data_IF_958345585410
#
_entry.id   IF_958345585410
#
_cell.length_a   1.000
_cell.length_b   1.000
_cell.length_c   1.000
_cell.angle_alpha   90.00
_cell.angle_beta   90.00
_cell.angle_gamma   90.00
#
_symmetry.space_group_name_H-M   'P 1'
#
loop_
_entity.id
_entity.type
_entity.pdbx_description
1 polymer ?
#
# COMPACT_ATOMS: atom_id res chain seq x y z
N UNK A 1 -66.36 44.89 -19.31
CA UNK A 1 -65.32 44.31 -18.48
C UNK A 1 -65.54 42.95 -18.28
N UNK A 2 -66.97 42.38 -18.41
CA UNK A 2 -66.82 40.76 -18.06
C UNK A 2 -66.30 39.88 -18.96
N UNK A 3 -65.72 40.24 -20.44
CA UNK A 3 -65.43 39.31 -20.99
C UNK A 3 -63.96 39.19 -20.62
N UNK A 4 -62.87 39.88 -20.84
CA UNK A 4 -61.84 39.66 -20.40
C UNK A 4 -61.60 38.87 -18.75
N UNK A 5 -62.02 38.89 -17.98
CA UNK A 5 -62.53 37.87 -16.66
C UNK A 5 -61.87 36.12 -17.28
N UNK A 6 -63.12 36.44 -17.89
CA UNK A 6 -63.41 34.85 -18.47
C UNK A 6 -62.05 34.47 -18.91
N UNK A 7 -61.30 34.83 -19.84
CA UNK A 7 -60.15 34.44 -20.46
C UNK A 7 -59.02 33.98 -19.85
N UNK A 8 -58.92 35.18 -18.31
CA UNK A 8 -57.90 34.97 -17.48
C UNK A 8 -58.00 33.70 -17.14
N UNK A 9 -59.09 33.36 -16.29
CA UNK A 9 -60.07 32.51 -15.64
C UNK A 9 -59.27 31.06 -16.18
N UNK A 10 -60.10 30.63 -18.08
CA UNK A 10 -59.76 29.95 -18.83
C UNK A 10 -57.83 29.93 -19.21
N UNK A 11 -57.39 30.73 -18.99
CA UNK A 11 -55.74 30.68 -19.07
C UNK A 11 -54.80 30.33 -18.16
N UNK A 12 -55.46 30.70 -16.64
CA UNK A 12 -55.19 29.95 -16.13
C UNK A 12 -55.56 28.69 -15.16
N UNK A 13 -56.25 28.02 -15.56
CA UNK A 13 -56.94 26.57 -15.88
C UNK A 13 -56.23 26.16 -16.81
N UNK A 14 -55.72 26.44 -17.94
CA UNK A 14 -54.74 25.89 -19.14
C UNK A 14 -53.45 25.80 -18.76
N UNK A 15 -52.79 26.69 -17.82
CA UNK A 15 -51.77 26.89 -17.98
C UNK A 15 -51.52 25.70 -16.25
N UNK A 16 -52.97 25.69 -15.22
CA UNK A 16 -52.46 24.35 -14.49
C UNK A 16 -52.63 23.31 -14.79
N UNK A 17 -53.50 23.12 -16.04
CA UNK A 17 -53.38 21.67 -16.51
C UNK A 17 -52.33 21.20 -17.55
N UNK A 18 -51.49 22.00 -17.65
CA UNK A 18 -49.87 21.77 -18.41
C UNK A 18 -49.32 21.13 -17.05
N UNK A 19 -49.04 21.88 -16.43
CA UNK A 19 -48.34 21.27 -14.89
C UNK A 19 -48.91 20.01 -14.62
N UNK A 20 -49.90 19.30 -14.96
CA UNK A 20 -50.43 18.00 -14.39
C UNK A 20 -50.11 17.15 -15.03
N UNK A 21 -49.61 17.25 -16.91
CA UNK A 21 -49.15 16.28 -18.17
C UNK A 21 -47.69 16.45 -17.97
N UNK A 22 -47.18 17.44 -17.34
CA UNK A 22 -45.34 17.11 -17.20
C UNK A 22 -45.16 16.04 -15.92
N UNK A 23 -44.94 15.07 -16.11
CA UNK A 23 -44.53 14.41 -14.74
C UNK A 23 -43.42 15.20 -14.44
N UNK A 24 -42.97 15.49 -13.38
CA UNK A 24 -41.90 16.09 -12.39
C UNK A 24 -40.97 15.08 -12.73
N UNK A 25 -40.20 14.20 -13.53
CA UNK A 25 -38.91 13.31 -14.01
C UNK A 25 -38.20 13.94 -12.90
N UNK A 26 -38.18 13.67 -12.00
CA UNK A 26 -37.29 14.11 -11.09
C UNK A 26 -36.42 12.89 -11.10
N UNK A 27 -35.15 13.06 -11.80
CA UNK A 27 -34.19 12.07 -11.83
C UNK A 27 -33.84 11.87 -10.94
N UNK A 28 -33.91 11.21 -9.88
CA UNK A 28 -33.49 10.59 -9.00
C UNK A 28 -32.28 9.48 -9.40
N UNK A 29 -30.93 10.87 -9.05
CA UNK A 29 -29.87 10.54 -9.33
C UNK A 29 -30.00 9.36 -8.60
N UNK A 30 -29.91 7.99 -9.02
CA UNK A 30 -30.08 6.86 -7.82
C UNK A 30 -28.17 6.72 -7.70
N UNK A 31 -28.47 7.15 -6.08
CA UNK A 31 -27.91 7.50 -5.43
C UNK A 31 -26.42 6.19 -5.86
N UNK A 32 -25.32 6.40 -5.66
CA UNK A 32 -24.46 5.91 -6.53
C UNK A 32 -24.09 4.50 -5.19
N UNK A 33 -24.19 3.05 -5.83
CA UNK A 33 -23.52 2.11 -4.33
C UNK A 33 -22.31 2.14 -3.61
N UNK A 34 -21.86 2.47 -2.79
CA UNK A 34 -20.37 2.41 -2.53
C UNK A 34 -19.93 1.15 -2.35
N UNK A 35 -19.21 1.10 -3.12
CA UNK A 35 -18.20 -0.54 -3.33
C UNK A 35 -17.12 -0.63 -2.44
N UNK A 36 -17.16 -1.55 -1.72
CA UNK A 36 -16.17 -2.01 -0.91
C UNK A 36 -15.57 -3.82 -1.80
N UNK A 37 -14.34 -3.86 -1.37
CA UNK A 37 -13.82 -4.87 -2.35
C UNK A 37 -12.75 -5.40 -0.71
N UNK A 38 -13.06 -6.24 -0.17
CA UNK A 38 -12.29 -7.33 0.73
C UNK A 38 -12.02 -8.18 0.08
N UNK A 39 -10.39 -8.28 0.11
CA UNK A 39 -9.15 -9.21 0.05
C UNK A 39 -8.58 -10.03 0.83
N UNK A 40 -9.12 -11.26 0.97
CA UNK A 40 -8.85 -12.02 1.86
C UNK A 40 -6.69 -12.54 1.32
N UNK A 41 -6.07 -12.30 2.08
CA UNK A 41 -4.69 -12.44 1.68
C UNK A 41 -4.65 -13.62 1.77
N UNK A 42 -3.39 -14.09 0.34
CA UNK A 42 -2.68 -15.60 0.29
C UNK A 42 -4.34 -16.48 -0.88
N UNK A 43 -3.81 -17.73 -0.36
CA UNK A 43 -5.38 -18.66 -0.85
C UNK A 43 -4.52 -19.87 -1.91
N UNK A 44 -5.14 -20.83 -2.33
CA UNK A 44 -5.13 -21.96 -2.58
C UNK A 44 -3.70 -22.64 -2.62
N UNK A 45 -2.30 -22.87 -3.43
CA UNK A 45 -1.11 -23.23 -2.91
C UNK A 45 -0.50 -22.08 -2.47
N UNK A 46 -0.55 -21.04 -2.02
CA UNK A 46 -0.15 -20.41 -1.18
C UNK A 46 -0.88 -19.84 0.43
N UNK A 47 -0.56 -20.94 0.90
CA UNK A 47 -0.93 -21.19 2.82
C UNK A 47 -1.22 -19.67 3.09
N UNK A 48 0.04 -18.59 3.22
CA UNK A 48 0.79 -17.76 3.69
C UNK A 48 1.18 -18.33 5.09
N UNK A 49 1.47 -17.57 6.07
CA UNK A 49 2.00 -17.84 7.34
C UNK A 49 1.77 -19.66 8.15
N UNK A 50 2.06 -20.12 8.62
CA UNK A 50 2.04 -21.58 9.18
C UNK A 50 1.73 -21.44 10.19
N UNK A 51 0.96 -21.80 11.08
CA UNK A 51 0.64 -22.02 12.50
C UNK A 51 1.00 -23.24 12.89
N UNK A 52 0.68 -23.69 14.48
CA UNK A 52 0.71 -24.73 14.86
C UNK A 52 -0.44 -25.53 14.72
N UNK A 53 -1.84 -25.07 14.42
CA UNK A 53 -2.80 -25.74 14.06
C UNK A 53 -3.65 -25.45 12.76
N UNK A 54 -3.09 -24.09 12.22
CA UNK A 54 -3.89 -23.27 11.07
C UNK A 54 -3.09 -22.75 9.85
N UNK A 55 -3.48 -22.17 8.82
CA UNK A 55 -2.53 -21.45 8.03
C UNK A 55 -3.24 -20.01 7.52
N UNK A 56 -2.21 -19.50 7.43
CA UNK A 56 -2.94 -17.60 7.65
C UNK A 56 -4.60 -17.57 6.44
N UNK A 57 -4.29 -18.32 5.00
CA UNK A 57 -5.25 -17.89 4.37
C UNK A 57 -6.32 -18.71 4.76
N UNK A 58 -6.82 -19.15 5.98
CA UNK A 58 -8.32 -19.40 6.05
C UNK A 58 -8.61 -18.52 7.16
N UNK A 59 -7.83 -18.29 8.20
CA UNK A 59 -8.33 -16.90 9.52
C UNK A 59 -8.68 -16.05 8.38
N UNK A 60 -7.78 -15.44 7.25
CA UNK A 60 -7.93 -14.66 5.99
C UNK A 60 -9.37 -14.24 5.84
N UNK A 61 -9.49 -15.62 5.20
CA UNK A 61 -10.91 -15.80 4.56
C UNK A 61 -11.99 -15.85 5.36
N UNK A 62 -12.12 -16.67 6.45
CA UNK A 62 -12.72 -16.61 7.33
C UNK A 62 -13.46 -15.07 7.84
N UNK A 63 -12.47 -14.50 8.32
CA UNK A 63 -12.79 -12.89 9.11
C UNK A 63 -13.25 -11.99 7.77
N UNK A 64 -12.73 -12.47 6.70
CA UNK A 64 -13.16 -12.04 5.27
C UNK A 64 -14.69 -12.06 4.89
N UNK A 65 -15.07 -13.03 4.88
CA UNK A 65 -16.63 -13.48 4.93
C UNK A 65 -16.89 -13.24 6.05
N UNK A 66 -17.31 -12.82 6.79
CA UNK A 66 -17.46 -12.35 8.16
C UNK A 66 -17.73 -10.78 8.32
N UNK A 67 -16.86 -10.20 7.92
CA UNK A 67 -17.43 -8.73 7.54
C UNK A 67 -17.95 -8.42 6.21
N UNK A 68 -17.62 -9.14 5.16
CA UNK A 68 -18.88 -8.70 4.03
C UNK A 68 -20.46 -9.43 4.38
N UNK A 69 -20.80 -10.23 5.21
CA UNK A 69 -21.95 -10.67 5.95
C UNK A 69 -22.70 -9.77 6.27
N UNK A 70 -21.65 -9.53 7.41
CA UNK A 70 -22.35 -7.76 8.14
C UNK A 70 -22.75 -6.47 7.50
N UNK A 71 -21.60 -6.05 6.46
CA UNK A 71 -21.91 -5.28 5.53
C UNK A 71 -23.21 -6.00 4.99
N UNK A 72 -23.13 -7.34 4.47
CA UNK A 72 -24.33 -7.29 3.81
C UNK A 72 -25.93 -7.38 4.07
N UNK A 73 -25.87 -7.31 5.08
CA UNK A 73 -27.39 -7.74 6.15
C UNK A 73 -27.42 -6.01 6.82
N UNK A 74 -26.65 -5.14 6.75
CA UNK A 74 -27.04 -4.34 7.09
C UNK A 74 -26.78 -2.37 6.39
N UNK A 75 -26.02 -3.01 5.35
CA UNK A 75 -26.20 -1.92 4.01
C UNK A 75 -26.44 -2.13 2.59
N UNK A 76 -27.66 -1.81 2.07
CA UNK A 76 -28.72 -2.25 1.23
C UNK A 76 -27.67 -1.32 -0.37
N UNK A 77 -26.94 -0.39 0.17
CA UNK A 77 -26.47 0.81 -0.51
C UNK A 77 -24.64 0.36 -0.92
N UNK A 78 -24.40 -0.83 -0.92
CA UNK A 78 -23.08 -1.31 -0.76
C UNK A 78 -22.46 -2.40 -1.25
N UNK A 79 -22.16 -2.46 -2.55
CA UNK A 79 -21.86 -3.42 -3.33
C UNK A 79 -20.40 -3.83 -2.23
N UNK A 80 -20.16 -5.31 -2.40
CA UNK A 80 -19.66 -6.10 -1.68
C UNK A 80 -18.58 -7.05 -3.11
N UNK A 81 -17.58 -6.57 -3.31
CA UNK A 81 -16.88 -6.98 -4.25
C UNK A 81 -15.50 -8.15 -2.87
N UNK A 82 -15.05 -9.39 -3.24
CA UNK A 82 -14.22 -10.08 -2.91
C UNK A 82 -13.27 -10.77 -4.31
N UNK A 83 -12.09 -10.65 -3.79
CA UNK A 83 -10.88 -10.90 -4.78
C UNK A 83 -10.93 -12.23 -4.38
N UNK A 84 -11.23 -13.36 -3.59
CA UNK A 84 -11.63 -14.50 -3.10
C UNK A 84 -12.70 -14.72 -2.33
N UNK A 85 -13.49 -15.56 -2.69
CA UNK A 85 -14.62 -15.93 -1.69
C UNK A 85 -14.45 -17.74 -0.97
N UNK A 86 -13.57 -18.47 -1.77
CA UNK A 86 -13.08 -19.65 -1.33
C UNK A 86 -11.64 -19.67 -1.48
N UNK A 87 -11.20 -21.39 -1.09
CA UNK A 87 -9.68 -21.44 -1.17
C UNK A 87 -8.85 -21.41 -2.41
N UNK A 88 -8.57 -20.52 -3.31
CA UNK A 88 -7.87 -20.21 -4.59
C UNK A 88 -6.79 -19.07 -4.26
N UNK A 89 -6.27 -19.75 -5.23
CA UNK A 89 -4.67 -18.60 -5.48
C UNK A 89 -5.33 -17.31 -6.46
N UNK A 90 -5.18 -16.16 -5.55
CA UNK A 90 -4.95 -15.34 -6.82
C UNK A 90 -4.02 -14.06 -6.91
N UNK A 91 -3.13 -13.58 -7.47
CA UNK A 91 -1.83 -13.06 -8.21
C UNK A 91 -2.31 -11.72 -7.74
N UNK A 92 -1.05 -11.32 -7.04
CA UNK A 92 -1.11 -9.40 -6.25
C UNK A 92 -1.63 -8.89 -6.87
N UNK A 93 -0.96 -8.65 -8.15
CA UNK A 93 -1.69 -7.23 -9.46
C UNK A 93 -3.37 -7.81 -9.47
N UNK A 94 -3.98 -9.16 -9.59
CA UNK A 94 -4.84 -9.26 -9.96
C UNK A 94 -5.74 -8.94 -8.95
N UNK A 95 -5.98 -8.81 -7.44
CA UNK A 95 -6.15 -8.52 -6.41
C UNK A 95 -6.37 -6.71 -6.55
N UNK A 96 -5.44 -6.17 -6.94
CA UNK A 96 -5.92 -4.79 -7.20
C UNK A 96 -6.61 -4.20 -8.96
N UNK A 97 -6.40 -5.03 -10.02
CA UNK A 97 -7.54 -5.18 -10.79
C UNK A 97 -8.68 -5.75 -10.90
N UNK A 98 -8.74 -6.46 -9.73
CA UNK A 98 -10.32 -6.47 -9.50
C UNK A 98 -10.91 -5.25 -8.72
N UNK A 99 -10.44 -4.63 -7.93
CA UNK A 99 -10.97 -3.62 -7.35
C UNK A 99 -11.05 -2.45 -7.87
N UNK A 100 -9.83 -2.18 -8.98
CA UNK A 100 -9.83 -1.02 -10.21
C UNK A 100 -10.87 -1.55 -11.13
N UNK A 101 -10.77 -2.48 -11.75
CA UNK A 101 -12.18 -3.08 -12.46
C UNK A 101 -14.06 -2.32 -11.70
N UNK A 102 -14.04 -2.75 -10.70
CA UNK A 102 -15.08 -2.97 -9.40
C UNK A 102 -15.35 -1.33 -9.35
N UNK A 103 -14.37 -0.01 -9.67
CA UNK A 103 -14.59 0.98 -9.32
C UNK A 103 -14.80 1.15 -7.96
N UNK A 104 -13.98 0.56 -7.26
CA UNK A 104 -14.23 0.62 -5.50
C UNK A 104 -13.97 1.63 -5.12
N UNK A 105 -14.35 1.84 -3.84
CA UNK A 105 -14.46 2.84 -2.82
C UNK A 105 -13.32 2.78 -2.17
N UNK A 106 -13.28 1.46 -1.82
CA UNK A 106 -12.47 1.24 -0.70
C UNK A 106 -12.00 -0.80 -0.77
N UNK A 107 -10.46 -0.58 -0.34
CA UNK A 107 -9.87 -1.79 -0.59
C UNK A 107 -9.52 -2.03 0.60
N UNK A 108 -9.58 -2.91 1.24
CA UNK A 108 -9.45 -3.75 2.46
C UNK A 108 -9.10 -5.15 2.79
N UNK A 109 -7.31 -5.36 2.62
CA UNK A 109 -6.47 -6.52 2.91
C UNK A 109 -6.65 -7.08 4.24
N UNK A 110 -6.86 -8.30 4.42
CA UNK A 110 -6.90 -9.06 5.54
C UNK A 110 -6.08 -10.14 5.45
N UNK A 111 -4.82 -10.42 6.51
CA UNK A 111 -3.56 -11.09 6.95
C UNK A 111 -3.39 -11.22 8.26
N UNK A 112 -2.95 -12.30 8.40
CA UNK A 112 -2.62 -12.92 10.03
C UNK A 112 -0.98 -12.82 10.25
N UNK A 113 -0.20 -11.92 10.99
CA UNK A 113 1.13 -11.57 10.63
C UNK A 113 1.99 -13.05 11.55
N UNK A 114 2.88 -13.31 11.24
CA UNK A 114 3.64 -13.87 11.68
C UNK A 114 5.16 -13.57 12.47
N UNK A 115 5.89 -13.80 13.41
CA UNK A 115 7.21 -13.39 13.45
C UNK A 115 8.11 -15.28 13.60
N UNK A 116 9.68 -14.94 13.29
CA UNK A 116 10.30 -16.09 12.94
C UNK A 116 10.72 -16.07 15.10
N UNK A 117 11.44 -15.23 15.42
CA UNK A 117 11.53 -14.81 16.88
C UNK A 117 10.89 -14.47 17.91
N UNK A 118 10.95 -14.53 19.46
CA UNK A 118 9.92 -14.57 20.27
C UNK A 118 8.69 -14.56 19.89
N UNK A 119 8.55 -15.75 19.63
CA UNK A 119 6.88 -15.87 19.10
C UNK A 119 6.10 -15.61 20.27
N UNK A 120 6.43 -16.07 21.29
CA UNK A 120 4.93 -16.38 22.37
C UNK A 120 4.74 -14.59 22.95
N UNK A 121 5.99 -13.66 23.04
CA UNK A 121 6.20 -12.43 23.51
C UNK A 121 5.15 -10.91 22.90
N UNK A 122 4.80 -11.79 21.12
CA UNK A 122 4.49 -10.84 20.31
C UNK A 122 2.33 -11.55 19.91
N UNK A 123 1.79 -9.63 20.55
CA UNK A 123 0.40 -10.22 20.13
C UNK A 123 0.10 -9.07 19.90
N UNK A 124 -1.45 -9.10 19.24
CA UNK A 124 -1.87 -7.44 18.82
C UNK A 124 -2.32 -7.19 17.64
N UNK A 125 -2.36 -6.19 17.05
CA UNK A 125 -3.44 -5.75 15.66
C UNK A 125 -2.72 -4.69 15.24
N UNK A 126 -2.18 -4.69 14.23
CA UNK A 126 -1.39 -3.47 12.93
C UNK A 126 -2.08 -3.35 12.15
N UNK A 127 -2.62 -2.42 11.49
CA UNK A 127 -3.14 -1.83 10.11
C UNK A 127 -1.92 -0.91 9.09
N UNK A 128 -1.76 -1.41 8.08
CA UNK A 128 -0.80 -0.51 7.18
C UNK A 128 -1.31 -0.02 5.87
N UNK A 129 -1.09 1.07 6.00
CA UNK A 129 -1.17 1.85 4.45
C UNK A 129 -0.25 1.77 3.93
N UNK A 130 -0.16 2.12 2.24
CA UNK A 130 0.84 2.01 1.13
C UNK A 130 2.25 3.36 1.64
N UNK A 131 2.94 3.26 1.43
CA UNK A 131 4.52 4.00 2.05
C UNK A 131 5.53 3.58 2.17
N UNK A 132 6.63 4.36 2.84
CA UNK A 132 8.08 3.97 2.98
C UNK A 132 8.10 3.15 4.59
N UNK A 133 8.54 2.46 4.75
CA UNK A 133 8.38 1.69 5.76
C UNK A 133 9.37 2.63 6.86
N UNK A 134 9.02 2.62 8.09
CA UNK A 134 10.11 3.56 8.62
C UNK A 134 10.61 2.49 10.07
N UNK A 135 10.35 1.20 9.87
CA UNK A 135 11.01 0.33 10.57
C UNK A 135 11.60 -1.07 10.27
N UNK A 136 13.00 -1.65 10.66
CA UNK A 136 13.12 -2.21 10.30
C UNK A 136 11.75 -3.88 9.83
N UNK A 137 11.37 -3.80 11.27
CA UNK A 137 10.10 -4.91 11.23
C UNK A 137 8.77 -4.60 10.37
N UNK A 138 8.73 -3.01 9.79
CA UNK A 138 7.86 -3.06 9.05
C UNK A 138 7.85 -3.39 7.86
N UNK A 139 9.16 -3.50 7.57
CA UNK A 139 10.48 -4.12 6.13
C UNK A 139 10.05 -5.29 5.66
N UNK A 140 10.09 -6.21 7.36
CA UNK A 140 10.24 -7.46 7.04
C UNK A 140 8.85 -7.89 6.84
N UNK A 141 7.86 -7.35 7.39
CA UNK A 141 6.22 -7.65 7.15
C UNK A 141 6.32 -7.41 5.37
N UNK A 142 6.72 -6.28 5.01
CA UNK A 142 6.36 -6.18 3.83
C UNK A 142 6.62 -7.16 2.49
N UNK A 143 8.16 -7.60 3.15
CA UNK A 143 9.17 -8.29 2.32
C UNK A 143 8.27 -9.86 2.17
N UNK A 144 7.67 -10.20 3.60
CA UNK A 144 7.15 -11.66 3.97
C UNK A 144 5.51 -11.32 3.07
N UNK A 145 4.89 -10.42 3.00
CA UNK A 145 3.59 -10.46 2.06
C UNK A 145 4.04 -10.46 0.54
N UNK A 146 4.98 -9.65 0.19
CA UNK A 146 5.27 -9.16 -1.48
C UNK A 146 5.91 -10.59 -1.85
N UNK A 147 6.94 -11.79 -0.67
CA UNK A 147 7.58 -12.96 -1.24
C UNK A 147 6.16 -13.51 -2.05
N UNK A 148 4.83 -13.80 -2.09
CA UNK A 148 4.14 -14.14 -2.65
C UNK A 148 4.64 -14.32 -4.57
N UNK A 149 4.87 -13.29 -4.48
CA UNK A 149 5.19 -13.28 -6.41
C UNK A 149 6.05 -14.05 -6.65
N UNK A 150 7.16 -14.28 -6.08
CA UNK A 150 8.02 -15.36 -6.17
C UNK A 150 6.75 -16.76 -7.14
N UNK A 151 6.20 -17.12 -6.43
CA UNK A 151 5.37 -18.11 -6.97
C UNK A 151 4.50 -18.03 -7.96
N UNK A 152 4.42 -16.58 -8.49
CA UNK A 152 3.67 -16.24 -9.77
C UNK A 152 4.30 -16.67 -10.99
N UNK A 153 3.29 -17.19 -11.74
CA UNK A 153 4.46 -17.75 -13.06
C UNK A 153 4.59 -16.58 -14.14
N UNK A 154 4.61 -15.33 -13.67
CA UNK A 154 4.68 -14.21 -14.56
C UNK A 154 5.46 -12.97 -13.79
N UNK A 155 6.20 -13.53 -12.53
CA UNK A 155 7.06 -12.66 -11.62
C UNK A 155 7.72 -12.02 -12.40
N UNK A 156 8.95 -12.39 -13.14
CA UNK A 156 10.02 -11.38 -13.71
C UNK A 156 9.24 -10.54 -14.83
N UNK A 157 8.38 -10.73 -15.61
CA UNK A 157 7.90 -10.07 -16.59
C UNK A 157 7.01 -8.63 -16.01
N UNK A 158 6.29 -9.11 -15.01
CA UNK A 158 5.33 -8.29 -14.30
C UNK A 158 6.15 -7.34 -13.23
N UNK A 159 6.83 -7.90 -12.10
CA UNK A 159 7.53 -7.29 -11.11
C UNK A 159 8.54 -6.39 -11.55
N UNK A 160 9.36 -6.60 -12.49
CA UNK A 160 10.18 -6.15 -13.40
C UNK A 160 11.31 -5.31 -12.40
N UNK A 161 11.91 -6.37 -12.11
CA UNK A 161 13.27 -6.28 -10.89
C UNK A 161 12.92 -5.78 -9.48
N UNK A 162 11.97 -5.86 -9.42
CA UNK A 162 11.48 -5.54 -8.07
C UNK A 162 12.17 -7.33 -7.38
N UNK A 163 12.47 -7.05 -6.44
CA UNK A 163 12.73 -8.34 -5.66
C UNK A 163 12.36 -8.19 -4.17
N UNK A 164 11.64 -8.83 -4.11
CA UNK A 164 11.10 -8.80 -2.37
C UNK A 164 12.02 -9.15 -1.19
N UNK A 165 12.90 -9.64 -1.65
CA UNK A 165 14.07 -10.23 -0.24
C UNK A 165 15.11 -8.41 -0.22
N UNK A 166 14.88 -8.11 -0.97
CA UNK A 166 15.73 -7.13 -1.39
C UNK A 166 15.31 -5.68 -0.46
N UNK A 167 15.98 -4.96 0.51
CA UNK A 167 15.64 -3.81 1.19
C UNK A 167 15.25 -2.26 0.12
N UNK A 168 16.65 -2.90 -0.80
CA UNK A 168 16.58 -1.85 -2.25
C UNK A 168 15.45 -1.71 -2.87
N UNK A 169 15.30 -2.93 -3.04
CA UNK A 169 13.76 -2.95 -4.12
C UNK A 169 12.57 -1.73 -3.57
N UNK A 170 12.60 -0.99 -1.86
CA UNK A 170 11.20 -0.95 -1.30
C UNK A 170 11.74 0.47 -1.32
N UNK A 171 12.90 1.13 -1.62
CA UNK A 171 13.16 2.39 -1.98
C UNK A 171 12.02 2.95 -2.76
N UNK A 172 12.12 2.85 -3.97
CA UNK A 172 10.95 3.01 -4.51
C UNK A 172 9.06 3.43 -4.20
N UNK A 173 8.85 3.02 -2.56
CA UNK A 173 8.42 3.09 -2.25
C UNK A 173 8.28 4.91 -1.51
N UNK A 174 9.45 5.49 -1.35
CA UNK A 174 9.28 6.54 -0.73
C UNK A 174 8.80 7.44 -1.98
N UNK A 175 9.21 7.26 -2.81
CA UNK A 175 8.28 8.30 -4.33
C UNK A 175 7.02 7.98 -4.56
N UNK A 176 6.33 7.10 -3.76
CA UNK A 176 4.93 7.09 -4.10
C UNK A 176 4.39 8.06 -3.40
N UNK A 177 3.62 9.08 -4.38
CA UNK A 177 2.70 9.79 -3.65
C UNK A 177 1.29 9.73 -4.13
N UNK A 178 0.90 8.80 -2.96
CA UNK A 178 -0.84 8.49 -2.73
C UNK A 178 -1.46 9.24 -2.49
N UNK A 179 -2.64 9.79 -3.56
CA UNK A 179 -3.55 10.99 -3.51
C UNK A 179 -4.24 9.97 -2.60
N UNK A 180 -4.77 8.97 -1.67
CA UNK A 180 -5.86 8.52 -1.21
C UNK A 180 -5.14 8.34 0.46
N UNK A 181 -3.77 8.51 0.43
CA UNK A 181 -3.12 8.26 1.48
C UNK A 181 -3.89 8.96 3.19
N UNK A 182 -4.36 10.06 3.05
CA UNK A 182 -5.38 10.63 4.09
C UNK A 182 -6.52 9.84 4.29
N UNK A 183 -7.19 9.34 3.16
CA UNK A 183 -8.29 8.27 3.97
C UNK A 183 -7.97 6.90 3.98
N UNK A 184 -6.72 6.40 3.38
CA UNK A 184 -6.16 5.39 3.86
C UNK A 184 -6.05 5.19 5.03
N UNK A 185 -5.37 6.28 5.50
CA UNK A 185 -4.74 6.63 7.33
C UNK A 185 -6.08 6.77 7.99
N UNK A 186 -6.71 7.33 7.47
CA UNK A 186 -8.29 7.56 8.36
C UNK A 186 -8.90 5.97 8.95
N UNK A 187 -9.18 5.49 7.72
CA UNK A 187 -9.67 3.83 7.53
C UNK A 187 -9.15 2.71 8.59
N UNK A 188 -7.31 2.80 8.61
CA UNK A 188 -6.83 2.14 9.42
C UNK A 188 -6.49 2.80 10.73
N UNK A 189 -6.10 4.11 10.89
CA UNK A 189 -7.09 4.35 12.76
C UNK A 189 -8.57 3.99 12.96
N UNK A 190 -9.37 3.60 11.91
CA UNK A 190 -10.95 3.39 12.54
C UNK A 190 -10.52 1.91 13.16
N UNK A 191 -9.74 1.07 12.13
CA UNK A 191 -9.92 -0.59 12.75
C UNK A 191 -9.44 -0.47 13.92
N UNK A 192 -7.61 0.09 14.14
CA UNK A 192 -7.12 -0.12 15.40
C UNK A 192 -8.00 0.01 16.50
N UNK A 193 -8.98 1.94 16.34
CA UNK A 193 -9.66 1.84 17.51
C UNK A 193 -10.82 0.76 17.78
N UNK A 194 -11.15 0.03 16.81
CA UNK A 194 -12.59 -0.44 17.02
C UNK A 194 -11.55 -1.88 17.46
N UNK A 195 -10.46 -2.51 16.73
CA UNK A 195 -9.61 -3.67 17.46
C UNK A 195 -9.29 -3.42 18.91
N UNK A 196 -9.23 -2.38 19.73
CA UNK A 196 -9.08 -2.31 21.01
C UNK A 196 -10.55 -2.00 21.38
N UNK A 197 -11.76 -1.19 21.26
CA UNK A 197 -12.79 -1.16 21.33
C UNK A 197 -13.43 -2.58 21.50
N UNK A 198 -13.72 -2.81 20.50
CA UNK A 198 -14.87 -4.23 20.58
C UNK A 198 -14.00 -5.79 20.24
N UNK A 199 -12.76 -5.75 20.11
CA UNK A 199 -12.31 -7.23 19.96
C UNK A 199 -11.37 -6.84 21.16
N UNK A 200 -11.10 -5.95 22.11
CA UNK A 200 -10.01 -5.75 23.00
C UNK A 200 -8.39 -6.37 22.81
N UNK A 201 -8.30 -6.16 21.58
CA UNK A 201 -7.10 -6.30 21.20
C UNK A 201 -5.97 -5.73 21.65
N UNK A 202 -4.26 -5.74 21.76
CA UNK A 202 -3.43 -5.05 21.85
C UNK A 202 -3.23 -4.41 20.68
N UNK A 203 -3.23 -2.80 20.55
CA UNK A 203 -3.11 -1.61 19.35
C UNK A 203 -1.62 -1.89 19.60
N UNK A 204 -1.10 -2.10 17.80
CA UNK A 204 0.50 -1.99 18.10
C UNK A 204 0.43 -0.69 17.10
N UNK A 205 -0.68 -0.17 16.04
CA UNK A 205 -0.52 0.99 15.95
C UNK A 205 -1.15 0.97 14.08
N UNK A 206 -0.76 2.50 13.66
CA UNK A 206 -1.15 2.18 12.25
C UNK A 206 0.59 2.58 11.77
N UNK A 207 1.00 1.60 10.72
CA UNK A 207 2.12 1.83 9.97
C UNK A 207 1.96 1.84 8.74
N UNK A 208 2.83 2.32 7.87
CA UNK A 208 3.48 2.33 6.35
C UNK A 208 4.66 1.44 5.94
N UNK A 209 4.31 0.55 4.86
CA UNK A 209 4.84 -0.62 4.38
C UNK A 209 4.66 -0.71 2.60
N UNK A 210 5.69 -0.68 2.05
CA UNK A 210 6.40 -1.49 0.97
C UNK A 210 4.74 -2.63 0.37
N UNK A 211 3.81 -2.79 0.26
CA UNK A 211 2.93 -3.56 0.20
C UNK A 211 2.50 -3.56 -1.63
N UNK A 212 3.24 -4.76 -2.34
CA UNK A 212 2.81 -4.63 -3.60
C UNK A 212 1.22 -4.32 -4.07
N UNK A 213 0.69 -5.29 -3.59
CA UNK A 213 -1.18 -5.58 -3.33
C UNK A 213 -1.58 -3.82 -3.02
N UNK A 214 -1.45 -3.42 -2.58
CA UNK A 214 -1.69 -2.01 -2.23
C UNK A 214 -0.96 -0.39 -3.44
N UNK A 215 -0.36 -1.05 -4.07
CA UNK A 215 0.62 -0.48 -4.58
C UNK A 215 -0.22 0.22 -5.87
N UNK A 216 -0.62 -0.80 -6.40
CA UNK A 216 -1.49 -0.81 -7.93
C UNK A 216 -3.15 -0.08 -7.79
N UNK A 217 -3.53 -0.06 -6.39
CA UNK A 217 -5.01 0.42 -6.28
C UNK A 217 -4.94 1.55 -6.49
N UNK A 218 -6.43 2.09 -7.53
CA UNK A 218 -6.39 3.17 -7.29
C UNK A 218 -7.71 3.77 -6.56
N UNK A 219 -7.65 3.12 -5.08
CA UNK A 219 -8.87 3.92 -4.05
C UNK A 219 -8.06 4.11 -3.06
N UNK A 220 -8.65 4.31 -1.94
CA UNK A 220 -8.12 4.47 -0.15
C UNK A 220 -7.81 2.32 0.20
N UNK A 221 -6.91 2.33 0.57
CA UNK A 221 -6.26 1.19 0.71
C UNK A 221 -5.77 0.51 1.99
N UNK A 222 -5.81 -0.07 2.53
CA UNK A 222 -5.42 -0.63 3.54
C UNK A 222 -5.02 -1.76 3.79
N UNK A 223 -4.00 -2.67 4.68
CA UNK A 223 -4.05 -4.14 4.61
C UNK A 223 -3.53 -4.11 6.71
N UNK A 224 -4.35 -5.12 7.10
CA UNK A 224 -4.82 -5.58 8.05
C UNK A 224 -4.20 -6.81 8.60
N UNK A 225 -3.51 -6.46 9.62
CA UNK A 225 -2.65 -7.93 10.61
C UNK A 225 -3.51 -7.82 11.74
N UNK A 226 -4.50 -8.77 11.51
CA UNK A 226 -5.31 -9.48 12.60
C UNK A 226 -4.68 -9.83 13.36
N UNK A 227 -3.83 -10.79 13.58
CA UNK A 227 -3.12 -11.00 15.09
C UNK A 227 -1.51 -11.86 14.28
N UNK A 228 -0.96 -12.39 15.53
CA UNK A 228 0.00 -13.15 15.28
C UNK A 228 -0.12 -14.94 15.06
N UNK A 229 0.07 -15.82 13.73
CA UNK A 229 -0.38 -16.61 14.08
C UNK A 229 0.56 -17.97 14.42
N UNK A 230 1.87 -17.76 14.48
CA UNK A 230 2.87 -17.73 15.64
C UNK A 230 3.18 -17.66 17.02
N UNK A 231 2.06 -17.02 17.81
CA UNK A 231 2.16 -17.18 18.82
C UNK A 231 0.53 -17.96 19.32
N UNK A 232 0.90 -19.42 19.74
CA UNK A 232 0.29 -20.19 20.20
C UNK A 232 -1.39 -19.84 20.42
N UNK A 233 -0.72 -18.44 21.42
CA UNK A 233 -2.41 -17.84 22.40
C UNK A 233 -3.14 -17.48 21.43
N UNK A 234 -2.57 -16.25 20.62
CA UNK A 234 -2.70 -15.53 19.23
C UNK A 234 -3.62 -16.73 18.13
N UNK A 235 -3.25 -17.84 18.05
CA UNK A 235 -3.46 -18.74 17.01
C UNK A 235 -5.29 -19.18 17.38
N UNK A 236 -4.73 -19.44 18.89
CA UNK A 236 -6.55 -19.78 19.17
C UNK A 236 -7.28 -18.93 19.22
N UNK A 237 -7.00 -17.82 19.67
CA UNK A 237 -7.97 -17.08 19.20
C UNK A 237 -8.32 -16.71 17.88
N UNK A 238 -7.69 -16.61 17.19
CA UNK A 238 -7.68 -16.34 15.54
C UNK A 238 -8.29 -17.30 14.66
N UNK A 239 -8.32 -18.35 15.30
CA UNK A 239 -9.19 -19.84 14.91
C UNK A 239 -10.59 -20.28 15.54
N UNK A 240 -10.61 -19.62 16.91
CA UNK A 240 -12.28 -19.16 17.39
C UNK A 240 -13.17 -18.47 16.87
N UNK A 241 -14.30 -19.13 16.90
CA UNK A 241 -15.46 -18.42 16.70
C UNK A 241 -15.48 -16.98 17.09
N UNK A 242 -15.46 -16.90 18.08
CA UNK A 242 -15.27 -16.06 19.29
C UNK A 242 -14.46 -15.32 19.17
N UNK A 243 -13.39 -15.09 18.65
CA UNK A 243 -12.06 -14.16 17.92
C UNK A 243 -12.53 -13.62 16.62
N UNK A 244 -12.35 -14.42 15.63
CA UNK A 244 -12.85 -14.35 14.32
C UNK A 244 -14.28 -12.81 13.68
N UNK A 245 -15.10 -13.52 15.09
CA UNK A 245 -16.20 -12.50 15.08
C UNK A 245 -16.12 -11.04 15.72
N UNK A 246 -15.37 -11.55 16.76
CA UNK A 246 -15.39 -9.84 17.16
C UNK A 246 -13.92 -8.84 16.42
N UNK A 247 -13.66 -9.66 16.03
CA UNK A 247 -12.65 -9.12 14.62
C UNK A 247 -13.68 -8.22 13.64
N UNK A 248 -14.19 -9.44 13.28
CA UNK A 248 -14.81 -9.06 11.72
C UNK A 248 -15.80 -7.68 12.18
N UNK A 249 -16.61 -8.13 13.23
CA UNK A 249 -17.14 -6.83 13.88
C UNK A 249 -16.47 -5.66 13.89
N UNK A 250 -15.02 -5.57 14.84
CA UNK A 250 -14.36 -4.43 14.35
C UNK A 250 -14.11 -3.80 13.27
N UNK A 251 -13.78 -4.57 12.08
CA UNK A 251 -13.39 -4.72 10.66
C UNK A 251 -14.76 -3.52 9.97
N UNK A 252 -15.68 -3.95 10.69
CA UNK A 252 -17.55 -3.63 10.20
C UNK A 252 -17.46 -2.12 10.75
N UNK A 253 -17.64 -2.54 12.07
CA UNK A 253 -17.88 -0.71 12.59
C UNK A 253 -16.44 0.34 12.34
N UNK A 254 -15.56 -0.43 11.99
CA UNK A 254 -14.59 0.82 11.21
C UNK A 254 -15.07 1.13 10.01
N UNK A 255 -15.42 0.45 9.29
CA UNK A 255 -16.47 0.40 7.72
C UNK A 255 -17.48 1.55 7.87
N UNK A 256 -18.27 0.90 8.90
CA UNK A 256 -19.02 2.26 9.12
C UNK A 256 -18.32 3.42 9.89
N UNK A 257 -17.45 3.95 9.80
CA UNK A 257 -17.33 5.02 10.66
C UNK A 257 -17.24 5.81 9.02
N UNK A 258 -15.91 4.72 8.32
CA UNK A 258 -15.52 5.46 7.42
C UNK A 258 -16.21 5.67 6.17
N UNK A 259 -17.53 5.14 5.96
CA UNK A 259 -18.24 4.84 5.24
C UNK A 259 -19.34 6.45 5.13
N UNK A 260 -19.84 6.38 6.88
CA UNK A 260 -20.56 7.16 7.18
C UNK A 260 -19.90 8.58 6.64
N UNK A 261 -18.92 9.18 6.84
CA UNK A 261 -18.30 10.43 6.55
C UNK A 261 -17.96 11.22 7.93
N UNK A 262 -18.10 10.72 8.57
CA UNK A 262 -17.63 10.74 10.11
C UNK A 262 -16.14 11.09 10.41
N UNK A 263 -15.67 11.81 9.46
CA UNK A 263 -14.11 12.37 10.14
C UNK A 263 -14.56 13.81 10.71
N UNK A 264 -14.57 13.71 11.91
CA UNK A 264 -14.23 14.38 12.94
C UNK A 264 -12.52 13.88 13.06
N UNK A 265 -11.39 15.06 12.65
CA UNK A 265 -9.80 14.71 12.64
C UNK A 265 -10.17 13.94 13.65
N UNK A 266 -9.83 13.07 14.31
CA UNK A 266 -9.14 12.42 15.53
C UNK A 266 -7.88 13.10 15.73
N UNK A 267 -7.58 14.46 16.56
CA UNK A 267 -6.88 15.41 16.80
C UNK A 267 -5.48 13.70 17.24
N UNK A 268 -5.02 14.22 16.69
CA UNK A 268 -3.68 13.17 16.45
C UNK A 268 -3.31 14.06 17.96
N UNK A 269 -3.31 13.16 19.15
CA UNK A 269 -2.99 12.83 19.94
C UNK A 269 -1.59 12.58 19.66
N UNK A 270 -0.35 13.15 19.42
CA UNK A 270 1.36 12.88 18.80
C UNK A 270 1.45 12.10 19.82
N UNK A 271 1.04 10.98 19.49
CA UNK A 271 2.33 9.57 20.12
C UNK A 271 3.36 9.92 18.69
N UNK A 272 4.30 10.08 19.26
CA UNK A 272 5.95 10.34 18.55
C UNK A 272 5.79 9.59 17.56
N UNK A 273 5.20 8.99 16.74
CA UNK A 273 5.72 7.41 16.02
C UNK A 273 4.82 8.10 14.96
N UNK A 274 3.79 9.02 14.52
CA UNK A 274 3.22 9.20 13.25
C UNK A 274 3.99 10.68 12.81
N UNK A 275 5.66 10.93 12.52
CA UNK A 275 5.83 11.98 12.17
C UNK A 275 5.43 11.80 10.46
N UNK A 276 4.43 13.32 10.45
CA UNK A 276 4.27 13.67 8.71
C UNK A 276 5.49 14.99 8.81
N UNK A 277 6.28 14.64 7.94
CA UNK A 277 8.04 15.05 7.65
C UNK A 277 6.70 17.34 7.13
N UNK A 278 7.15 17.74 8.40
CA UNK A 278 7.25 19.32 8.18
C UNK A 278 8.53 19.68 8.52
N UNK A 279 8.91 20.17 7.07
CA UNK A 279 10.21 20.35 6.83
C UNK A 279 10.67 21.63 8.39
N UNK A 280 11.91 21.25 9.29
CA UNK A 280 12.49 22.39 9.92
C UNK A 280 14.05 21.62 10.64
N UNK A 281 14.59 22.61 10.45
CA UNK A 281 15.99 22.94 10.55
C UNK A 281 16.69 22.16 11.32
N UNK A 282 17.99 21.98 11.68
CA UNK A 282 18.88 20.95 12.50
C UNK A 282 19.15 22.40 13.35
N UNK A 283 19.42 21.57 14.86
CA UNK A 283 20.56 22.53 16.03
C UNK A 283 21.22 21.49 15.97
N UNK A 284 22.59 22.25 16.30
CA UNK A 284 23.86 22.25 16.56
C UNK A 284 23.87 21.05 18.03
N UNK A 285 25.07 20.39 18.24
CA UNK A 285 25.52 19.47 18.90
C UNK A 285 26.57 19.71 20.16
N UNK A 286 26.58 18.87 21.44
CA UNK A 286 27.35 19.32 21.99
C UNK A 286 28.55 18.52 22.33
N UNK A 287 29.85 18.66 22.51
CA UNK A 287 31.21 18.46 22.73
C UNK A 287 31.39 17.04 23.36
N UNK A 288 32.67 16.71 23.27
CA UNK A 288 33.83 16.56 22.82
C UNK A 288 34.47 14.98 23.59
N UNK A 289 35.19 14.75 23.00
CA UNK A 289 36.95 14.36 23.35
C UNK A 289 37.48 13.81 22.52
N UNK A 290 38.64 13.97 21.83
CA UNK A 290 39.82 13.33 20.86
C UNK A 290 40.60 12.52 22.04
N UNK A 291 41.41 11.53 20.79
CA UNK A 291 42.86 12.02 20.44
C UNK A 291 43.41 11.62 19.43
N UNK A 292 44.15 12.23 19.04
CA UNK A 292 44.91 12.78 17.61
C UNK A 292 45.68 10.90 17.34
N UNK A 293 46.04 10.78 15.93
CA UNK A 293 47.30 10.63 15.54
C UNK A 293 47.17 10.96 14.12
N UNK A 294 48.42 12.00 13.77
CA UNK A 294 49.03 12.03 12.59
C UNK A 294 49.09 10.86 11.15
N UNK A 295 48.83 11.20 9.83
CA UNK A 295 49.55 12.01 9.13
C UNK A 295 49.00 10.98 7.44
N UNK A 296 48.61 12.36 6.46
CA UNK A 296 48.78 12.25 5.01
C UNK A 296 49.91 11.27 4.42
N UNK A 297 49.53 11.31 3.42
CA UNK A 297 49.56 11.94 1.94
C UNK A 297 48.30 11.48 0.67
N UNK A 298 48.04 12.60 0.38
CA UNK A 298 47.27 13.37 -0.63
C UNK A 298 47.28 11.96 -1.65
N UNK A 299 46.08 12.62 -2.33
CA UNK A 299 45.85 13.49 -3.91
C UNK A 299 44.71 12.47 -4.95
N UNK A 300 43.26 13.45 -5.23
CA UNK A 300 42.37 13.32 -6.26
C UNK A 300 41.13 12.67 -5.67
N UNK A 301 40.64 13.59 -4.92
CA UNK A 301 38.91 13.46 -4.64
C UNK A 301 38.79 14.71 -6.13
N UNK A 302 38.19 14.27 -7.17
CA UNK A 302 37.01 15.18 -7.69
C UNK A 302 36.49 14.24 -8.44
N UNK A 303 35.16 13.81 -8.27
CA UNK A 303 33.66 13.60 -8.47
C UNK A 303 32.38 12.51 -7.76
N UNK A 304 32.16 13.26 -6.93
CA UNK A 304 31.39 12.56 -5.72
C UNK A 304 30.13 13.36 -6.39
N UNK A 305 29.14 13.55 -7.25
CA UNK A 305 27.86 14.38 -7.20
C UNK A 305 27.34 15.07 -5.89
N UNK A 306 27.96 15.89 -5.44
CA UNK A 306 27.23 17.00 -4.11
C UNK A 306 25.88 16.10 -4.12
N UNK A 307 25.14 15.58 -2.79
CA UNK A 307 23.76 15.61 -2.29
C UNK A 307 23.39 17.24 -3.24
N UNK A 308 22.55 16.81 -3.79
CA UNK A 308 21.26 17.88 -4.35
C UNK A 308 20.14 18.11 -3.39
N UNK A 309 19.67 19.49 -3.08
CA UNK A 309 18.96 19.85 -2.02
C UNK A 309 17.74 19.13 -2.08
N UNK A 310 16.97 19.78 -1.14
CA UNK A 310 15.73 18.88 -0.17
C UNK A 310 14.46 18.69 -1.38
N UNK A 311 14.55 19.39 -2.60
CA UNK A 311 13.37 19.46 -3.71
C UNK A 311 13.80 19.05 -4.89
N UNK A 312 15.06 18.12 -5.74
CA UNK A 312 15.35 17.98 -6.77
C UNK A 312 14.04 16.29 -7.03
N UNK A 313 13.27 16.28 -8.05
CA UNK A 313 12.85 15.24 -8.17
C UNK A 313 13.67 13.91 -8.50
N UNK A 314 13.38 12.85 -8.00
CA UNK A 314 14.42 11.71 -8.17
C UNK A 314 14.73 11.22 -9.51
N UNK A 315 16.17 10.77 -9.40
CA UNK A 315 16.67 10.44 -11.11
C UNK A 315 16.57 8.99 -10.91
N UNK A 316 16.00 8.46 -12.01
CA UNK A 316 16.07 6.90 -11.63
C UNK A 316 16.84 6.44 -13.12
N UNK A 317 17.44 5.43 -12.55
CA UNK A 317 18.76 4.87 -13.40
C UNK A 317 18.22 3.18 -13.01
N UNK A 318 18.59 2.35 -13.89
CA UNK A 318 19.08 0.62 -14.22
C UNK A 318 20.30 0.54 -13.87
N UNK A 319 20.84 -0.01 -12.54
CA UNK A 319 21.43 -1.14 -12.66
C UNK A 319 21.61 -2.07 -13.18
N UNK A 320 23.04 -2.35 -13.84
CA UNK A 320 22.80 -3.39 -14.78
C UNK A 320 24.32 -4.37 -14.50
N UNK A 321 25.37 -3.93 -13.63
CA UNK A 321 26.50 -4.75 -13.03
C UNK A 321 26.95 -3.91 -12.03
N UNK A 322 27.63 -4.95 -11.49
CA UNK A 322 28.71 -4.51 -10.41
C UNK A 322 30.10 -4.91 -10.45
N UNK A 323 31.27 -4.56 -10.59
CA UNK A 323 32.31 -4.96 -10.22
C UNK A 323 33.51 -4.15 -9.23
N UNK A 324 34.06 -5.23 -9.12
CA UNK A 324 36.00 -4.60 -7.92
C UNK A 324 36.60 -3.75 -8.75
N UNK A 325 36.57 -3.58 -10.08
CA UNK A 325 37.58 -2.93 -10.82
C UNK A 325 36.88 -1.95 -11.76
N UNK A 326 37.41 -0.92 -11.87
CA UNK A 326 36.73 0.42 -12.92
C UNK A 326 36.71 -0.65 -14.35
N UNK A 327 35.96 -0.99 -15.22
CA UNK A 327 35.71 -0.95 -16.23
C UNK A 327 36.17 0.21 -17.22
N UNK A 328 36.34 -0.12 -18.58
CA UNK A 328 36.64 1.07 -19.03
C UNK A 328 35.01 1.14 -20.26
N UNK A 329 34.79 2.39 -20.75
CA UNK A 329 33.60 2.78 -21.55
C UNK A 329 33.34 1.96 -22.70
N UNK A 330 34.11 0.80 -23.07
CA UNK A 330 34.00 0.52 -23.94
C UNK A 330 34.02 -1.42 -23.88
N UNK A 331 34.01 -1.38 -22.83
CA UNK A 331 34.37 -2.76 -22.02
C UNK A 331 32.62 -3.71 -22.46
N UNK A 332 32.93 -4.96 -23.02
CA UNK A 332 32.32 -6.30 -23.74
C UNK A 332 31.11 -6.47 -22.61
N UNK A 333 31.52 -6.43 -20.96
CA UNK A 333 30.55 -7.07 -20.64
C UNK A 333 28.80 -6.04 -20.23
N UNK A 334 29.35 -4.76 -21.10
CA UNK A 334 28.38 -3.89 -21.35
C UNK A 334 27.05 -4.13 -22.20
N UNK A 335 28.25 -5.38 -22.55
CA UNK A 335 26.59 -5.99 -24.04
C UNK A 335 26.13 -5.51 -25.01
N UNK A 336 27.16 -4.24 -25.29
CA UNK A 336 26.85 -3.43 -26.60
C UNK A 336 25.71 -2.65 -26.21
N UNK A 337 25.09 -1.98 -24.77
CA UNK A 337 24.34 -0.84 -24.16
C UNK A 337 25.19 0.34 -24.02
N UNK A 338 24.87 1.47 -24.38
CA UNK A 338 25.33 2.66 -24.39
C UNK A 338 24.27 4.12 -24.13
N UNK A 339 24.80 5.09 -23.60
CA UNK A 339 26.04 5.24 -22.46
C UNK A 339 25.80 4.25 -21.44
N UNK A 340 26.51 3.88 -20.54
CA UNK A 340 26.90 3.83 -19.23
C UNK A 340 27.53 4.60 -18.56
N UNK A 341 27.12 4.66 -17.19
CA UNK A 341 27.77 5.76 -16.25
C UNK A 341 27.98 4.77 -14.87
N UNK A 342 28.45 5.22 -14.22
CA UNK A 342 29.10 4.45 -13.01
C UNK A 342 28.62 5.44 -11.27
N UNK A 343 29.00 4.57 -10.69
CA UNK A 343 29.02 5.19 -8.83
C UNK A 343 30.11 4.38 -8.14
N UNK A 344 30.44 4.82 -7.11
CA UNK A 344 31.54 4.02 -6.42
C UNK A 344 31.08 3.69 -5.23
N UNK A 345 30.91 2.79 -4.50
CA UNK A 345 30.14 2.71 -3.42
C UNK A 345 30.47 1.49 -2.31
N UNK A 346 30.88 1.47 -1.13
CA UNK A 346 31.18 -0.11 -0.61
C UNK A 346 32.41 -0.65 -1.12
N UNK A 347 33.39 0.15 -1.72
CA UNK A 347 34.79 -0.67 -2.27
C UNK A 347 34.01 -1.24 -4.12
N UNK A 348 32.84 -1.47 -4.61
CA UNK A 348 32.32 -1.63 -5.64
C UNK A 348 32.14 -1.06 -6.44
N UNK A 349 32.37 -0.96 -8.02
CA UNK A 349 31.75 -0.08 -9.21
C UNK A 349 30.33 -0.30 -9.22
N UNK A 350 29.27 0.67 -9.42
CA UNK A 350 28.31 -0.02 -10.00
C UNK A 350 27.93 0.38 -11.16
N UNK A 351 27.58 -0.11 -12.00
CA UNK A 351 27.07 0.48 -13.48
C UNK A 351 26.08 0.48 -13.88
N UNK A 352 25.50 1.94 -14.22
CA UNK A 352 24.23 2.18 -14.68
C UNK A 352 23.83 2.68 -15.98
N UNK A 353 22.85 1.86 -16.52
CA UNK A 353 22.17 2.28 -18.04
C UNK A 353 21.07 3.53 -17.90
N UNK A 354 21.02 4.17 -18.98
CA UNK A 354 19.85 5.27 -18.66
C UNK A 354 19.38 6.02 -17.58
N UNK A 355 18.82 7.25 -17.64
CA UNK A 355 18.72 8.33 -16.63
C UNK A 355 16.87 8.81 -16.91
N UNK A 356 16.36 8.40 -16.01
CA UNK A 356 15.20 10.10 -16.09
C UNK A 356 14.71 10.37 -14.58
N UNK A 357 13.84 10.72 -14.57
CA UNK A 357 12.40 11.30 -13.52
C UNK A 357 11.28 10.56 -13.40
N UNK A 358 11.35 10.17 -14.95
CA UNK A 358 10.02 8.85 -15.02
C UNK A 358 9.99 7.54 -14.99
N UNK A 359 9.87 7.24 -13.43
CA UNK A 359 9.78 5.64 -13.81
C UNK A 359 9.55 4.94 -14.34
N UNK A 360 8.38 5.21 -15.20
CA UNK A 360 7.80 4.21 -16.29
C UNK A 360 8.62 4.40 -17.30
N UNK A 361 9.36 5.49 -17.91
CA UNK A 361 10.23 5.44 -18.85
C UNK A 361 11.44 4.46 -18.24
N UNK A 362 12.07 4.46 -17.42
CA UNK A 362 13.01 3.58 -17.22
C UNK A 362 12.74 2.70 -16.94
N UNK A 363 11.67 2.19 -16.76
CA UNK A 363 10.63 0.50 -16.70
C UNK A 363 10.99 -0.20 -18.31
N UNK A 364 10.48 0.72 -19.46
CA UNK A 364 10.20 0.16 -20.35
C UNK A 364 11.91 0.06 -20.99
N UNK A 365 13.22 1.44 -20.71
CA UNK A 365 13.89 0.97 -21.00
C UNK A 365 14.74 -0.06 -20.62
N UNK A 366 14.29 -0.44 -19.09
CA UNK A 366 14.80 -2.10 -18.50
C UNK A 366 14.49 -3.26 -19.29
N UNK A 367 13.16 -3.34 -19.66
CA UNK A 367 12.34 -3.97 -20.63
C UNK A 367 13.00 -4.25 -21.73
N UNK A 368 13.63 -3.72 -22.32
CA UNK A 368 14.53 -3.34 -23.76
C UNK A 368 15.76 -4.37 -23.36
N UNK A 369 16.62 -4.48 -22.79
CA UNK A 369 17.46 -4.62 -21.65
C UNK A 369 17.69 -5.79 -21.09
N UNK A 370 16.78 -6.41 -21.29
CA UNK A 370 16.08 -7.73 -19.93
C UNK A 370 16.93 -9.19 -20.52
N UNK A 371 16.60 -9.44 -21.53
CA UNK A 371 17.56 -10.47 -22.59
C UNK A 371 18.86 -10.59 -22.58
N UNK A 372 19.39 -8.94 -22.07
CA UNK A 372 21.27 -8.85 -21.96
C UNK A 372 21.39 -8.91 -20.23
N UNK A 373 20.89 -8.28 -19.38
CA UNK A 373 20.97 -7.96 -18.38
C UNK A 373 19.66 -8.50 -17.34
N UNK A 374 19.82 -9.77 -17.12
CA UNK A 374 18.66 -10.01 -16.49
C UNK A 374 18.75 -10.04 -14.70
N UNK A 375 19.72 -9.72 -14.31
CA UNK A 375 19.89 -8.79 -12.93
C UNK A 375 19.72 -7.65 -12.92
N UNK A 376 19.72 -6.92 -13.90
CA UNK A 376 19.35 -5.75 -14.10
C UNK A 376 18.27 -4.96 -12.77
N UNK A 377 18.53 -4.14 -12.12
CA UNK A 377 17.68 -3.69 -11.17
C UNK A 377 17.47 -1.71 -11.45
N UNK A 378 16.11 -1.16 -11.12
CA UNK A 378 16.15 0.23 -11.23
C UNK A 378 15.95 0.55 -9.52
N UNK A 379 17.22 1.72 -10.14
CA UNK A 379 17.51 2.40 -8.60
C UNK A 379 17.30 4.20 -8.45
N UNK A 380 17.09 4.69 -7.60
CA UNK A 380 16.66 6.16 -7.55
C UNK A 380 18.06 7.12 -6.93
N UNK A 381 17.83 7.70 -7.85
CA UNK A 381 19.16 8.79 -6.70
C UNK A 381 18.42 10.58 -6.63
N UNK A 382 18.57 11.03 -5.22
CA UNK A 382 18.15 12.20 -5.20
C UNK A 382 19.05 13.10 -5.66
#
# INVERSE_FOLDING_TARGET
MKKNTLYIYFYILFICSLHLFFPLTTNAQGKKDFVVVIDPGHGGHDPGAIGRRSKEKNINLNIALKVGKLIKENHNDTRIVYTRNKDVFIPLHTRAEIANNAKADLFISIHTNSVARNKHAVSGTETYTLGLHKTQENLEVAQKENAVILIEDDYQQRYAGFNPNSAESYIIFEFLQDKNMEKSVNMAQYIQKEFRNTASRKDKGVHQAGFLVLRATSMPSVLIEVGYISNPNEESYLISERGQNALAKSIYNAFCMYKNGNITPLSVKQNSDIVIYDNASPSQPAETVTPSIEQTPEAVAKDNPKLAEADAKPVFKIQILTSDKKLGSNSRLFKGVKPVSYYYENNIYKYTYGEDTNYNKILRLKRSIDSKFKDAFIIAFK
#
